data_IF_981527625923
#
_entry.id   IF_981527625923
#
_cell.length_a   1.000
_cell.length_b   1.000
_cell.length_c   1.000
_cell.angle_alpha   90.00
_cell.angle_beta   90.00
_cell.angle_gamma   90.00
#
_symmetry.space_group_name_H-M   'P 1'
#
loop_
_entity.id
_entity.type
_entity.pdbx_description
1 polymer ?
#
# COMPACT_ATOMS: atom_id res chain seq x y z
N UNK A 1 -3.38 19.38 -28.54
CA UNK A 1 -4.67 20.21 -27.63
C UNK A 1 -5.50 18.60 -27.33
N UNK A 2 -5.23 17.93 -26.32
CA UNK A 2 -5.45 16.79 -25.88
C UNK A 2 -6.90 17.64 -24.57
N UNK A 3 -8.16 17.31 -25.15
CA UNK A 3 -9.15 17.21 -23.71
C UNK A 3 -8.99 15.56 -23.32
N UNK A 4 -8.47 15.43 -22.31
CA UNK A 4 -8.89 14.03 -21.44
C UNK A 4 -10.02 14.67 -20.45
N UNK A 5 -11.00 14.57 -20.52
CA UNK A 5 -12.22 14.78 -19.17
C UNK A 5 -12.18 13.55 -18.65
N UNK A 6 -12.26 13.84 -17.31
CA UNK A 6 -12.03 12.63 -16.84
C UNK A 6 -13.89 11.85 -16.43
N UNK A 7 -14.67 11.99 -17.53
CA UNK A 7 -15.95 11.24 -18.00
C UNK A 7 -15.61 10.23 -18.66
N UNK A 8 -14.23 10.06 -19.42
CA UNK A 8 -14.02 9.09 -20.09
C UNK A 8 -13.62 7.71 -19.44
N UNK A 9 -12.75 8.39 -18.23
CA UNK A 9 -12.26 7.38 -17.36
C UNK A 9 -13.77 6.38 -16.58
N UNK A 10 -14.75 7.12 -16.15
CA UNK A 10 -15.67 6.46 -15.66
C UNK A 10 -16.41 5.33 -16.41
N UNK A 11 -16.34 5.63 -18.11
CA UNK A 11 -17.00 4.91 -19.11
C UNK A 11 -16.12 3.22 -19.34
N UNK A 12 -14.71 3.45 -18.46
CA UNK A 12 -14.13 2.20 -18.50
C UNK A 12 -14.67 1.34 -17.91
N UNK A 13 -14.87 1.65 -16.90
CA UNK A 13 -15.90 0.67 -15.25
C UNK A 13 -16.41 -0.03 -15.84
N UNK A 14 -17.95 0.71 -16.53
CA UNK A 14 -18.92 0.28 -16.89
C UNK A 14 -18.78 -0.83 -18.02
N UNK A 15 -17.60 -0.11 -18.86
CA UNK A 15 -18.00 -0.89 -20.23
C UNK A 15 -17.13 -2.59 -20.12
N UNK A 16 -16.66 -2.93 -18.76
CA UNK A 16 -16.26 -4.11 -18.44
C UNK A 16 -17.17 -4.71 -17.89
N UNK A 17 -18.46 -4.78 -17.42
CA UNK A 17 -19.41 -4.95 -16.82
C UNK A 17 -21.02 -4.99 -17.77
N UNK A 18 -21.19 -4.37 -18.93
CA UNK A 18 -22.12 -3.92 -19.18
C UNK A 18 -22.04 -4.50 -20.84
N UNK A 19 -23.13 -4.65 -21.65
CA UNK A 19 -23.22 -4.94 -22.99
C UNK A 19 -23.85 -3.14 -23.35
N UNK A 20 -23.79 -3.27 -24.87
CA UNK A 20 -24.33 -1.58 -25.48
C UNK A 20 -25.41 -1.23 -24.97
N UNK A 21 -26.39 -2.56 -25.31
CA UNK A 21 -28.12 -2.95 -25.29
C UNK A 21 -28.54 -2.77 -23.74
N UNK A 22 -27.46 -3.20 -22.92
CA UNK A 22 -28.07 -3.13 -21.55
C UNK A 22 -27.69 -1.70 -20.69
N UNK A 23 -26.57 -1.08 -21.23
CA UNK A 23 -26.36 0.57 -21.07
C UNK A 23 -27.51 1.40 -21.50
N UNK A 24 -27.66 1.24 -22.81
CA UNK A 24 -29.22 1.95 -23.34
C UNK A 24 -30.58 1.55 -22.51
N UNK A 25 -30.43 0.54 -21.98
CA UNK A 25 -32.10 0.05 -21.06
C UNK A 25 -31.95 0.36 -19.90
N UNK A 26 -30.39 1.57 -19.25
CA UNK A 26 -30.38 1.00 -17.91
C UNK A 26 -31.17 2.45 -17.30
N UNK A 27 -31.61 2.53 -16.61
CA UNK A 27 -32.33 3.81 -16.00
C UNK A 27 -31.52 4.84 -15.75
N UNK A 28 -32.23 6.29 -16.24
CA UNK A 28 -31.33 7.04 -15.90
C UNK A 28 -31.14 7.41 -14.37
N UNK A 29 -29.88 7.33 -14.15
CA UNK A 29 -29.32 7.60 -12.86
C UNK A 29 -29.44 8.93 -11.53
N UNK A 30 -30.85 8.43 -10.64
CA UNK A 30 -31.41 9.92 -10.36
C UNK A 30 -30.64 10.38 -9.42
N UNK A 31 -30.37 11.62 -8.75
CA UNK A 31 -29.46 12.05 -7.87
C UNK A 31 -30.40 12.47 -6.94
N UNK A 32 -30.74 11.14 -5.84
CA UNK A 32 -31.46 11.53 -4.47
C UNK A 32 -30.81 12.36 -2.85
N UNK A 33 -31.10 12.83 -2.73
CA UNK A 33 -30.75 13.55 -1.32
C UNK A 33 -31.06 13.19 -0.23
N UNK A 34 -30.10 12.47 0.52
CA UNK A 34 -30.27 11.35 1.62
C UNK A 34 -29.86 12.42 3.09
N UNK A 35 -30.38 11.87 3.81
CA UNK A 35 -28.92 12.65 5.20
C UNK A 35 -28.15 11.72 5.77
N UNK A 36 -27.00 11.93 5.95
CA UNK A 36 -25.84 11.50 6.11
C UNK A 36 -26.55 10.25 7.13
N UNK A 37 -27.00 10.61 8.25
CA UNK A 37 -27.61 9.32 9.47
C UNK A 37 -28.50 8.05 8.78
N UNK A 38 -29.11 8.14 7.19
CA UNK A 38 -29.24 6.96 6.78
C UNK A 38 -28.20 6.15 5.94
N UNK A 39 -27.16 6.94 6.00
CA UNK A 39 -25.96 6.16 4.88
C UNK A 39 -25.16 5.65 6.18
N UNK A 40 -25.01 3.92 5.91
CA UNK A 40 -24.14 3.32 6.95
C UNK A 40 -22.65 3.46 6.00
N UNK A 41 -21.55 3.32 6.83
CA UNK A 41 -20.06 3.20 6.53
C UNK A 41 -20.03 1.77 6.13
N UNK A 42 -19.22 1.91 4.63
CA UNK A 42 -18.75 0.36 3.88
C UNK A 42 -18.28 -0.34 5.18
N UNK A 43 -18.58 -1.69 5.31
CA UNK A 43 -17.83 -2.71 6.52
C UNK A 43 -16.45 -2.88 5.99
N UNK A 44 -15.67 -2.77 6.92
CA UNK A 44 -14.09 -2.70 7.30
C UNK A 44 -13.77 -2.22 5.95
N UNK A 45 -14.16 -0.64 5.84
CA UNK A 45 -13.71 0.27 5.15
C UNK A 45 -12.35 0.44 4.87
N UNK A 46 -11.26 0.26 4.28
CA UNK A 46 -9.78 -0.29 4.45
C UNK A 46 -9.43 1.79 4.62
N UNK A 47 -9.79 2.21 3.91
CA UNK A 47 -9.52 3.74 4.10
C UNK A 47 -9.80 4.60 5.08
N UNK A 48 -9.19 5.43 5.69
CA UNK A 48 -9.21 5.78 7.05
C UNK A 48 -9.93 7.38 6.38
N UNK A 49 -11.43 8.15 7.10
CA UNK A 49 -11.43 9.42 7.13
C UNK A 49 -10.78 9.95 8.13
N UNK A 50 -9.47 11.33 7.42
CA UNK A 50 -8.89 11.99 8.51
C UNK A 50 -9.15 12.83 8.80
N UNK A 51 -9.34 13.51 9.33
CA UNK A 51 -9.52 15.42 9.94
C UNK A 51 -8.52 15.60 10.33
N UNK A 52 -8.35 16.18 8.53
CA UNK A 52 -6.95 17.02 8.14
C UNK A 52 -6.67 18.23 7.72
N UNK A 53 -6.51 18.87 7.35
CA UNK A 53 -6.58 20.18 6.73
C UNK A 53 -7.40 20.26 5.49
N UNK A 54 -7.13 19.34 4.99
CA UNK A 54 -7.79 19.38 3.24
C UNK A 54 -9.21 18.95 3.88
N UNK A 55 -9.41 18.10 4.44
CA UNK A 55 -11.12 17.63 5.35
C UNK A 55 -11.77 19.00 5.34
N UNK A 56 -10.81 19.69 6.46
CA UNK A 56 -11.48 21.36 6.53
C UNK A 56 -11.93 22.00 5.44
N UNK A 57 -10.79 21.94 4.77
CA UNK A 57 -11.45 22.53 3.21
C UNK A 57 -12.72 21.95 2.31
N UNK A 58 -12.83 20.52 2.75
CA UNK A 58 -14.19 20.16 2.11
C UNK A 58 -14.77 20.73 2.93
N UNK A 59 -15.05 20.50 4.31
CA UNK A 59 -16.23 20.83 5.24
C UNK A 59 -16.60 22.56 4.67
N UNK A 60 -15.78 23.30 4.63
CA UNK A 60 -15.60 24.82 4.60
C UNK A 60 -16.89 24.90 3.02
N UNK A 61 -16.06 24.27 2.33
CA UNK A 61 -16.56 23.70 0.57
C UNK A 61 -17.92 23.50 0.53
N UNK A 62 -18.40 23.11 1.27
CA UNK A 62 -19.78 21.89 1.23
C UNK A 62 -20.85 22.93 2.25
N UNK A 63 -20.41 24.01 2.98
CA UNK A 63 -21.12 24.76 3.62
C UNK A 63 -21.56 25.66 2.91
N UNK A 64 -20.14 26.13 2.16
CA UNK A 64 -21.18 27.61 1.07
C UNK A 64 -21.56 27.50 -0.31
N UNK A 65 -21.31 25.64 -1.41
CA UNK A 65 -22.07 25.42 -1.91
C UNK A 65 -22.76 24.47 -2.40
N UNK A 66 -22.68 23.31 -0.93
CA UNK A 66 -23.01 21.86 -0.70
C UNK A 66 -22.09 20.78 -1.47
N UNK A 67 -22.74 19.51 -1.48
CA UNK A 67 -22.06 18.97 -2.47
C UNK A 67 -22.37 18.61 -3.65
N UNK A 68 -20.99 19.02 -4.37
CA UNK A 68 -20.96 19.41 -6.00
C UNK A 68 -21.37 17.91 -6.80
N UNK A 69 -20.14 16.81 -6.32
CA UNK A 69 -20.48 15.69 -6.53
C UNK A 69 -20.92 14.62 -5.89
N UNK A 70 -22.06 13.92 -6.33
CA UNK A 70 -22.71 12.97 -5.91
C UNK A 70 -22.05 11.71 -5.01
N UNK A 71 -22.41 11.09 -3.96
CA UNK A 71 -21.89 9.71 -3.75
C UNK A 71 -22.63 8.60 -4.64
N UNK A 72 -21.90 7.62 -4.27
CA UNK A 72 -22.54 6.57 -4.49
C UNK A 72 -22.96 5.82 -3.52
N UNK A 73 -24.30 5.33 -3.09
CA UNK A 73 -24.00 4.32 -2.08
C UNK A 73 -25.27 3.11 -2.85
N UNK A 74 -25.50 2.02 -2.47
CA UNK A 74 -26.30 0.85 -2.40
C UNK A 74 -27.52 0.68 -1.24
N UNK A 75 -28.88 -0.01 -1.52
CA UNK A 75 -29.96 -0.18 -0.25
C UNK A 75 -29.36 -1.32 0.32
N UNK A 76 -30.04 -1.38 1.22
CA UNK A 76 -29.10 -2.51 2.15
C UNK A 76 -30.77 -3.41 2.64
N UNK A 77 -30.29 -4.80 2.73
CA UNK A 77 -31.46 -5.27 3.00
C UNK A 77 -32.57 -5.27 4.42
N UNK A 78 -31.64 -4.83 5.28
CA UNK A 78 -32.42 -4.17 6.66
C UNK A 78 -32.71 -2.80 6.48
N UNK A 79 -33.01 -1.75 5.32
CA UNK A 79 -33.34 -0.54 4.98
C UNK A 79 -31.92 0.29 5.13
N UNK A 80 -32.46 1.72 4.95
CA UNK A 80 -31.26 2.23 4.77
C UNK A 80 -30.35 2.01 3.77
N UNK A 81 -29.18 2.70 3.43
CA UNK A 81 -28.36 2.64 2.54
C UNK A 81 -26.77 2.46 3.36
N UNK A 82 -25.91 1.99 2.55
CA UNK A 82 -24.28 1.61 2.76
C UNK A 82 -23.87 2.70 1.29
N UNK A 83 -22.47 3.27 1.91
CA UNK A 83 -21.65 4.41 1.14
C UNK A 83 -20.81 3.17 0.49
N UNK A 84 -20.83 3.38 -0.84
CA UNK A 84 -20.40 2.82 -1.48
C UNK A 84 -18.41 3.71 -2.01
N UNK A 85 -19.32 4.76 -2.08
CA UNK A 85 -17.80 5.99 -2.67
C UNK A 85 -18.46 7.12 -2.42
N UNK A 86 -17.82 8.12 -1.55
CA UNK A 86 -17.51 9.19 -1.55
C UNK A 86 -17.63 9.52 0.51
N UNK A 87 -16.72 8.76 0.98
CA UNK A 87 -17.13 8.56 2.57
C UNK A 87 -16.44 10.40 3.00
N UNK A 88 -15.73 11.07 2.51
CA UNK A 88 -15.15 12.15 2.83
C UNK A 88 -16.05 13.48 2.83
N UNK A 89 -16.55 13.10 1.23
CA UNK A 89 -17.69 14.16 1.22
C UNK A 89 -19.10 13.81 2.24
N UNK A 90 -19.65 12.41 2.45
CA UNK A 90 -20.64 12.18 3.28
C UNK A 90 -20.21 13.08 5.24
N UNK A 91 -19.02 12.51 5.32
CA UNK A 91 -18.69 13.02 6.81
C UNK A 91 -18.59 14.61 6.93
N UNK A 92 -18.23 15.20 5.76
CA UNK A 92 -18.28 17.09 5.37
C UNK A 92 -19.66 17.26 5.47
N UNK A 93 -20.42 16.94 4.72
CA UNK A 93 -22.27 17.08 4.66
C UNK A 93 -22.51 16.94 6.12
N UNK A 94 -22.44 16.07 6.58
CA UNK A 94 -22.52 16.00 8.14
C UNK A 94 -22.19 16.49 9.14
N UNK A 95 -21.16 17.52 9.18
CA UNK A 95 -20.40 18.49 9.57
C UNK A 95 -20.95 19.95 9.52
N UNK A 96 -21.67 19.83 8.21
CA UNK A 96 -22.14 21.02 7.92
C UNK A 96 -23.58 20.89 8.12
N UNK A 97 -24.21 19.85 8.37
CA UNK A 97 -25.95 20.13 8.96
C UNK A 97 -26.27 20.09 7.04
N UNK A 98 -25.82 19.22 6.38
CA UNK A 98 -26.53 19.31 5.17
C UNK A 98 -26.81 18.10 4.57
N UNK A 99 -27.90 17.85 3.11
CA UNK A 99 -28.21 16.93 3.21
C UNK A 99 -26.93 16.50 2.07
N UNK A 100 -26.95 14.78 1.90
CA UNK A 100 -26.32 14.27 1.39
C UNK A 100 -26.45 13.70 -0.49
N UNK A 101 -26.09 14.19 -1.45
CA UNK A 101 -26.78 13.38 -2.74
C UNK A 101 -26.26 12.29 -3.44
N UNK A 102 -27.14 11.42 -3.58
CA UNK A 102 -26.39 10.62 -3.58
C UNK A 102 -26.77 9.34 -5.08
N UNK A 103 -26.12 9.00 -5.72
CA UNK A 103 -26.89 8.04 -7.11
C UNK A 103 -26.55 6.66 -6.05
N UNK A 104 -28.38 6.38 -6.61
CA UNK A 104 -28.50 4.55 -5.57
C UNK A 104 -28.68 3.70 -6.55
N UNK A 105 -27.58 2.51 -6.55
CA UNK A 105 -27.39 1.85 -7.10
C UNK A 105 -27.31 0.82 -6.92
N UNK A 106 -28.19 -0.27 -6.95
CA UNK A 106 -28.49 -1.98 -6.62
C UNK A 106 -27.11 -2.49 -7.51
N UNK A 107 -25.97 -3.31 -6.55
CA UNK A 107 -25.31 -3.60 -6.55
C UNK A 107 -24.53 -5.09 -5.46
N UNK A 108 -24.22 -6.24 -6.00
CA UNK A 108 -23.28 -7.17 -5.01
C UNK A 108 -22.40 -6.66 -4.37
N UNK A 109 -22.24 -7.39 -2.70
CA UNK A 109 -21.33 -7.34 -2.20
C UNK A 109 -19.54 -6.98 -2.96
N UNK A 110 -19.60 -7.91 -3.81
CA UNK A 110 -18.08 -8.14 -4.48
C UNK A 110 -18.13 -7.07 -4.96
N UNK A 111 -19.28 -6.54 -5.95
CA UNK A 111 -19.55 -5.04 -6.80
C UNK A 111 -18.86 -4.44 -6.31
N UNK A 112 -19.92 -4.14 -5.34
CA UNK A 112 -19.30 -2.97 -4.18
C UNK A 112 -18.29 -2.67 -3.68
N UNK A 113 -17.19 -3.68 -3.08
CA UNK A 113 -16.13 -4.01 -2.59
C UNK A 113 -15.13 -3.37 -3.44
N UNK A 114 -15.38 -4.09 -4.95
CA UNK A 114 -14.58 -3.41 -5.90
C UNK A 114 -14.58 -2.00 -6.79
N UNK A 115 -15.86 -1.18 -6.71
CA UNK A 115 -15.85 -0.06 -7.19
C UNK A 115 -15.36 0.94 -5.74
N UNK A 116 -15.49 0.48 -4.68
CA UNK A 116 -14.94 1.16 -3.25
C UNK A 116 -13.62 1.42 -3.50
N UNK A 117 -12.71 0.10 -3.68
CA UNK A 117 -11.63 -0.22 -3.98
C UNK A 117 -11.07 0.77 -5.07
N UNK A 118 -11.74 0.66 -6.42
CA UNK A 118 -10.91 1.52 -7.15
C UNK A 118 -11.01 2.82 -7.59
N UNK A 119 -12.07 3.05 -6.71
CA UNK A 119 -12.68 4.85 -6.72
C UNK A 119 -11.48 5.57 -5.15
N UNK A 120 -10.91 5.00 -4.30
CA UNK A 120 -9.99 4.82 -3.56
C UNK A 120 -8.31 4.68 -4.06
N UNK A 121 -7.94 3.60 -4.44
CA UNK A 121 -6.80 3.68 -5.03
C UNK A 121 -6.05 4.80 -6.03
N UNK A 122 -6.80 5.26 -6.73
CA UNK A 122 -6.09 6.50 -7.35
C UNK A 122 -5.64 7.80 -6.48
N UNK A 123 -5.84 7.56 -5.43
CA UNK A 123 -5.09 8.73 -4.07
C UNK A 123 -4.19 8.70 -4.26
N UNK A 124 -3.29 9.78 -4.33
CA UNK A 124 -1.88 10.23 -4.36
C UNK A 124 -2.11 9.39 -2.74
N UNK A 125 -1.87 9.93 -1.98
CA UNK A 125 -1.79 10.00 -0.56
C UNK A 125 -2.19 8.50 0.21
N UNK A 126 -2.13 7.37 -0.52
CA UNK A 126 -2.96 6.25 0.25
C UNK A 126 -1.30 5.49 1.20
N UNK A 127 -2.16 5.32 2.51
CA UNK A 127 -1.14 4.30 3.17
C UNK A 127 -1.25 3.13 2.65
N UNK A 128 0.24 2.56 2.83
CA UNK A 128 0.97 1.37 3.21
C UNK A 128 -0.28 0.35 3.71
N UNK A 129 -1.33 0.54 4.29
CA UNK A 129 -1.57 -0.31 5.39
C UNK A 129 -3.15 -0.40 4.46
N UNK A 130 -3.73 0.94 3.98
CA UNK A 130 -4.72 0.99 3.29
C UNK A 130 -4.38 0.59 2.25
N UNK A 131 -3.64 0.43 0.84
CA UNK A 131 -3.41 -0.37 0.32
C UNK A 131 -3.09 -1.76 0.53
N UNK A 132 -2.56 -2.24 1.91
CA UNK A 132 -2.53 -3.33 1.98
C UNK A 132 -3.76 -4.05 1.86
N UNK A 133 -4.84 -3.97 2.79
CA UNK A 133 -6.23 -4.21 2.71
C UNK A 133 -7.36 -3.91 1.73
N UNK A 134 -6.83 -2.96 0.69
CA UNK A 134 -7.87 -3.01 -0.57
C UNK A 134 -7.20 -3.69 -1.05
N UNK A 135 -5.91 -3.77 -1.67
CA UNK A 135 -5.69 -5.19 -2.73
C UNK A 135 -6.34 -6.23 -2.01
N UNK A 136 -5.87 -6.68 -0.82
CA UNK A 136 -6.84 -8.11 -0.35
C UNK A 136 -7.92 -8.20 -0.45
N UNK A 137 -9.09 -7.30 -0.21
CA UNK A 137 -10.30 -7.15 -0.62
C UNK A 137 -10.87 -7.09 -1.76
N UNK A 138 -10.19 -6.43 -2.91
CA UNK A 138 -10.41 -6.92 -3.77
C UNK A 138 -10.12 -7.95 -4.95
N UNK A 139 -8.89 -8.57 -4.13
CA UNK A 139 -8.53 -9.54 -4.80
C UNK A 139 -9.81 -10.93 -4.39
N UNK A 140 -9.48 -10.43 -3.09
CA UNK A 140 -10.94 -11.92 -2.24
C UNK A 140 -12.15 -11.69 -3.32
N UNK A 141 -13.13 -10.23 -3.29
CA UNK A 141 -13.85 -10.49 -4.34
C UNK A 141 -13.87 -10.85 -5.55
N UNK A 142 -12.91 -10.32 -6.35
CA UNK A 142 -13.18 -10.84 -7.59
C UNK A 142 -12.82 -12.62 -8.41
N UNK A 143 -12.30 -12.98 -6.98
CA UNK A 143 -12.07 -14.57 -6.81
C UNK A 143 -13.51 -14.48 -6.94
N UNK A 144 -14.10 -14.55 -5.77
CA UNK A 144 -15.49 -15.08 -5.52
C UNK A 144 -16.20 -14.79 -6.63
N UNK A 145 -16.53 -13.48 -7.09
CA UNK A 145 -16.94 -13.67 -8.78
C UNK A 145 -16.64 -14.37 -9.96
N UNK A 146 -15.19 -14.86 -10.21
CA UNK A 146 -14.53 -16.23 -10.54
C UNK A 146 -15.17 -17.32 -10.80
N UNK A 147 -15.23 -17.73 -9.66
CA UNK A 147 -16.21 -19.13 -8.63
C UNK A 147 -17.15 -19.33 -9.57
N UNK A 148 -18.16 -17.84 -9.12
CA UNK A 148 -19.74 -18.23 -9.45
C UNK A 148 -20.13 -17.93 -11.03
N UNK A 149 -18.82 -17.75 -11.66
CA UNK A 149 -19.07 -18.08 -13.13
C UNK A 149 -19.39 -18.78 -14.06
N UNK A 150 -18.11 -19.87 -13.38
CA UNK A 150 -18.24 -21.11 -14.11
C UNK A 150 -19.21 -21.57 -14.32
N UNK A 151 -20.18 -21.28 -13.57
CA UNK A 151 -22.13 -21.98 -14.30
C UNK A 151 -22.72 -21.21 -15.26
N UNK A 152 -22.06 -20.11 -15.77
CA UNK A 152 -23.13 -19.09 -16.63
C UNK A 152 -21.88 -19.30 -18.08
N UNK A 153 -22.65 -19.78 -18.94
CA UNK A 153 -21.88 -20.45 -20.16
C UNK A 153 -21.73 -19.19 -21.00
N UNK A 154 -21.07 -17.69 -21.03
CA UNK A 154 -20.85 -17.61 -22.57
C UNK A 154 -19.29 -17.39 -23.02
N UNK A 155 -18.93 -17.99 -23.60
CA UNK A 155 -17.88 -18.39 -24.14
C UNK A 155 -16.63 -17.96 -24.94
N UNK A 156 -16.74 -16.77 -24.92
CA UNK A 156 -15.89 -15.59 -26.49
C UNK A 156 -15.32 -14.79 -25.80
N UNK A 157 -15.84 -13.72 -24.42
CA UNK A 157 -14.96 -12.90 -23.96
C UNK A 157 -14.13 -13.35 -22.52
N UNK A 158 -14.92 -14.51 -21.94
CA UNK A 158 -14.17 -15.53 -21.37
C UNK A 158 -12.82 -16.03 -21.24
N UNK A 159 -12.95 -16.44 -22.95
CA UNK A 159 -11.52 -16.87 -23.33
C UNK A 159 -10.10 -15.95 -23.03
N UNK A 160 -10.64 -14.52 -23.38
CA UNK A 160 -9.55 -13.74 -22.74
C UNK A 160 -9.19 -13.63 -21.44
N UNK A 161 -9.84 -13.54 -20.85
CA UNK A 161 -9.92 -13.04 -19.44
C UNK A 161 -9.29 -14.70 -18.52
N UNK A 162 -9.72 -15.60 -18.99
CA UNK A 162 -9.27 -17.02 -19.17
C UNK A 162 -7.63 -17.22 -18.77
N UNK A 163 -7.21 -16.56 -19.40
CA UNK A 163 -5.50 -16.52 -19.55
C UNK A 163 -5.24 -15.68 -18.15
N UNK A 164 -5.50 -14.59 -17.77
CA UNK A 164 -4.97 -13.73 -16.41
C UNK A 164 -5.39 -14.04 -15.24
N UNK A 165 -4.80 -14.50 -14.27
CA UNK A 165 -5.06 -14.52 -13.24
C UNK A 165 -5.39 -13.32 -12.10
N UNK A 166 -6.31 -13.28 -11.37
CA UNK A 166 -7.23 -12.04 -10.56
C UNK A 166 -5.72 -11.11 -10.46
N UNK A 167 -4.76 -11.47 -10.56
CA UNK A 167 -3.46 -10.48 -9.80
C UNK A 167 -2.73 -9.61 -11.02
N UNK A 168 -2.80 -10.28 -11.85
CA UNK A 168 -2.57 -9.90 -12.66
C UNK A 168 -3.54 -8.69 -13.48
N UNK A 169 -4.32 -9.42 -13.58
CA UNK A 169 -5.83 -8.04 -13.63
C UNK A 169 -5.86 -6.71 -12.93
N UNK A 170 -5.43 -7.39 -11.48
CA UNK A 170 -5.39 -6.38 -10.43
C UNK A 170 -4.32 -5.24 -10.83
N UNK A 171 -3.18 -5.82 -10.90
CA UNK A 171 -1.91 -5.28 -11.57
C UNK A 171 -1.74 -4.18 -12.80
N UNK A 172 -2.58 -4.70 -13.69
CA UNK A 172 -2.46 -3.82 -14.55
C UNK A 172 -3.63 -2.42 -14.06
N UNK A 173 -4.64 -2.30 -13.81
CA UNK A 173 -5.96 -1.78 -13.27
C UNK A 173 -5.10 -0.94 -12.47
N UNK A 174 -4.43 -1.30 -11.21
CA UNK A 174 -3.43 -0.52 -10.19
C UNK A 174 -2.53 0.83 -10.82
N UNK A 175 -2.03 0.11 -12.20
CA UNK A 175 -0.25 0.66 -12.42
C UNK A 175 0.45 -0.10 -11.29
N UNK A 176 0.51 -1.11 -10.71
CA UNK A 176 1.45 -1.38 -9.71
C UNK A 176 1.68 -2.64 -10.40
N UNK A 177 3.25 -3.02 -10.10
CA UNK A 177 4.10 -4.52 -10.26
C UNK A 177 2.79 -5.68 -9.37
N UNK A 178 3.08 -6.76 -10.03
CA UNK A 178 2.26 -7.86 -9.00
C UNK A 178 3.22 -8.30 -8.15
N UNK A 179 4.55 -8.23 -8.02
CA UNK A 179 5.52 -8.14 -6.90
C UNK A 179 4.80 -7.50 -6.00
N UNK A 180 4.86 -5.80 -6.23
CA UNK A 180 4.12 -4.75 -5.40
C UNK A 180 3.04 -4.78 -4.66
N UNK A 181 1.87 -5.54 -5.68
CA UNK A 181 0.87 -5.83 -4.87
C UNK A 181 1.00 -7.03 -4.10
N UNK A 182 1.68 -7.94 -4.18
CA UNK A 182 2.00 -9.09 -3.38
C UNK A 182 2.87 -8.75 -1.78
N UNK A 183 3.54 -7.70 -2.16
CA UNK A 183 4.19 -7.21 -0.97
C UNK A 183 3.17 -6.56 -0.08
N UNK A 184 2.31 -5.43 -0.60
CA UNK A 184 1.37 -5.09 0.17
C UNK A 184 0.31 -6.16 1.34
N UNK A 185 -0.35 -6.76 0.55
CA UNK A 185 -1.32 -7.75 0.85
C UNK A 185 -0.50 -8.39 1.88
N UNK A 186 1.15 -8.65 1.61
CA UNK A 186 1.61 -9.16 3.10
C UNK A 186 1.60 -8.83 4.31
N UNK A 187 1.83 -7.34 4.17
CA UNK A 187 1.37 -6.56 5.47
C UNK A 187 0.22 -7.06 6.11
N UNK A 188 -0.63 -7.41 5.34
CA UNK A 188 -1.95 -7.85 6.41
C UNK A 188 -1.77 -8.47 8.00
N UNK A 189 -1.04 -9.03 7.62
CA UNK A 189 -0.26 -10.09 8.76
C UNK A 189 0.16 -9.70 9.50
N UNK A 190 0.57 -8.45 9.60
CA UNK A 190 1.20 -7.83 10.43
C UNK A 190 0.39 -7.59 11.83
N UNK A 191 0.88 -7.34 13.25
CA UNK A 191 0.08 -7.14 14.07
C UNK A 191 -0.44 -4.95 13.67
N UNK A 192 -1.14 -4.75 14.61
CA UNK A 192 -1.43 -3.24 13.88
C UNK A 192 -0.61 -2.43 14.80
N UNK A 193 -0.01 -2.53 15.17
CA UNK A 193 1.04 -1.87 16.49
C UNK A 193 2.08 -1.56 14.97
N UNK A 194 3.15 -2.51 14.40
CA UNK A 194 3.87 -2.87 13.69
C UNK A 194 3.50 -2.29 12.42
N UNK A 195 2.22 -2.38 11.83
CA UNK A 195 1.42 -1.84 10.34
C UNK A 195 1.51 -0.29 10.51
N UNK A 196 1.31 0.20 11.80
CA UNK A 196 1.15 1.81 11.99
C UNK A 196 2.81 2.07 11.87
N UNK A 197 3.41 1.87 12.35
CA UNK A 197 5.13 2.03 12.34
C UNK A 197 5.00 2.37 10.84
N UNK A 198 4.71 1.08 9.48
CA UNK A 198 4.28 1.78 8.00
C UNK A 198 4.11 2.34 7.69
N UNK A 199 3.08 2.90 8.47
CA UNK A 199 2.26 3.90 7.32
C UNK A 199 2.74 5.17 8.29
N UNK A 200 3.72 5.14 9.24
CA UNK A 200 4.23 6.22 10.05
C UNK A 200 5.15 7.09 8.95
N UNK A 201 5.99 6.23 8.02
CA UNK A 201 6.95 6.66 7.17
C UNK A 201 6.85 7.26 5.82
N UNK A 202 4.99 7.72 5.99
CA UNK A 202 4.30 7.95 5.12
C UNK A 202 3.92 9.77 5.30
N UNK A 203 3.23 9.28 6.66
CA UNK A 203 2.77 10.18 7.61
C UNK A 203 3.67 11.40 7.96
N UNK A 204 5.19 11.05 8.05
CA UNK A 204 6.45 11.67 8.25
C UNK A 204 6.20 12.40 10.20
N UNK A 205 5.15 11.39 10.82
CA UNK A 205 5.16 11.96 12.30
C UNK A 205 6.52 12.35 13.13
N UNK A 206 6.32 13.16 13.78
CA UNK A 206 8.03 13.11 14.54
C UNK A 206 7.46 12.24 15.94
N UNK A 207 8.85 12.13 16.41
CA UNK A 207 8.71 10.98 17.41
C UNK A 207 8.18 9.87 17.46
N UNK A 208 8.02 9.19 16.40
CA UNK A 208 7.39 7.70 16.09
C UNK A 208 8.63 7.44 15.12
N UNK A 209 8.12 5.61 15.88
CA UNK A 209 9.21 5.12 15.12
C UNK A 209 8.71 4.70 14.27
N UNK A 210 9.66 4.38 12.71
CA UNK A 210 9.32 4.26 10.94
C UNK A 210 9.97 3.02 10.58
N UNK A 211 8.66 2.54 9.74
CA UNK A 211 9.46 1.23 9.70
C UNK A 211 9.38 1.18 8.14
N UNK A 212 10.73 0.27 7.28
CA UNK A 212 10.35 0.42 5.81
C UNK A 212 9.65 -0.98 5.44
N UNK A 213 9.20 -0.78 4.16
CA UNK A 213 8.43 -1.56 3.32
C UNK A 213 8.86 -2.84 3.27
N UNK A 214 10.41 -2.87 2.76
CA UNK A 214 11.04 -4.34 2.91
C UNK A 214 11.06 -4.95 4.07
N UNK A 215 11.53 -4.79 5.78
CA UNK A 215 11.59 -5.04 6.42
C UNK A 215 10.05 -5.36 7.35
N UNK A 216 9.32 -4.73 6.79
CA UNK A 216 7.80 -4.76 7.35
C UNK A 216 7.55 -6.69 6.35
N UNK A 217 8.04 -6.62 4.80
CA UNK A 217 6.94 -7.56 4.43
C UNK A 217 7.92 -8.96 5.29
N UNK A 218 9.16 -8.95 5.29
CA UNK A 218 9.91 -10.13 6.04
C UNK A 218 9.33 -10.41 7.65
N UNK A 219 9.08 -9.61 8.27
CA UNK A 219 8.49 -9.63 9.81
C UNK A 219 6.96 -10.17 9.39
N UNK A 220 6.31 -9.86 8.47
CA UNK A 220 4.80 -10.62 8.08
C UNK A 220 4.50 -11.93 7.70
N UNK A 221 6.04 -12.36 8.09
CA UNK A 221 6.01 -14.29 8.50
C UNK A 221 6.18 -14.70 9.85
N UNK A 222 6.40 -13.86 10.17
CA UNK A 222 6.13 -14.48 12.03
C UNK A 222 5.06 -14.67 12.16
N UNK A 223 5.02 -15.63 13.17
CA UNK A 223 3.99 -15.65 13.97
C UNK A 223 3.49 -14.26 14.78
N UNK A 224 2.12 -14.35 15.56
CA UNK A 224 1.25 -13.37 16.22
C UNK A 224 2.45 -12.74 17.63
N UNK A 225 2.80 -13.54 17.90
CA UNK A 225 3.79 -13.88 19.48
C UNK A 225 5.15 -13.46 19.22
N UNK A 226 5.58 -13.70 18.22
CA UNK A 226 6.95 -13.35 17.78
C UNK A 226 7.13 -12.12 17.45
N UNK A 227 5.84 -11.50 16.45
CA UNK A 227 5.70 -10.44 16.55
C UNK A 227 5.75 -9.07 17.10
N UNK A 228 4.92 -9.73 18.41
CA UNK A 228 5.19 -8.72 20.39
C UNK A 228 5.92 -8.82 20.49
N UNK A 229 6.73 -9.97 20.93
CA UNK A 229 8.03 -9.91 21.33
C UNK A 229 8.71 -9.22 20.77
N UNK A 230 8.91 -9.02 19.46
CA UNK A 230 9.85 -8.05 18.81
C UNK A 230 9.42 -6.84 18.69
N UNK A 231 7.91 -6.50 18.85
CA UNK A 231 6.95 -4.71 19.25
C UNK A 231 8.29 -4.51 20.52
N UNK A 232 7.58 -5.15 21.56
CA UNK A 232 8.43 -4.80 22.78
C UNK A 232 10.30 -4.20 23.09
N UNK A 233 10.79 -5.33 22.44
CA UNK A 233 12.34 -4.89 21.65
C UNK A 233 12.34 -3.62 21.29
N UNK A 234 11.57 -3.66 20.00
CA UNK A 234 11.79 -1.73 19.08
C UNK A 234 11.51 -0.73 20.18
N UNK A 235 10.34 -1.17 20.66
CA UNK A 235 9.96 -0.20 21.90
C UNK A 235 10.97 0.19 22.74
N UNK A 236 11.82 -0.28 23.44
CA UNK A 236 12.79 -0.82 24.41
C UNK A 236 13.72 -0.20 23.98
N UNK A 237 14.37 -0.40 22.44
CA UNK A 237 15.39 0.25 21.79
C UNK A 237 15.45 1.33 20.94
N UNK A 238 14.07 1.97 21.31
CA UNK A 238 13.55 2.81 20.06
C UNK A 238 14.40 2.76 18.64
N UNK A 239 14.25 1.43 18.30
CA UNK A 239 15.12 1.13 17.28
C UNK A 239 13.89 -0.07 16.20
N UNK A 240 13.85 0.13 15.27
CA UNK A 240 13.15 -0.72 13.70
C UNK A 240 14.36 -1.51 13.62
N UNK A 241 14.13 -2.91 12.87
CA UNK A 241 15.14 -3.93 12.45
C UNK A 241 15.36 -3.14 10.56
N UNK A 242 16.81 -3.51 10.25
CA UNK A 242 17.14 -3.47 8.76
C UNK A 242 15.97 -4.29 8.16
N UNK A 243 16.28 -4.32 6.73
CA UNK A 243 15.89 -5.40 5.97
C UNK A 243 16.27 -6.97 6.24
N UNK A 244 17.84 -6.80 6.64
CA UNK A 244 19.12 -7.68 6.99
C UNK A 244 18.32 -8.42 8.01
N UNK A 245 18.52 -8.06 9.46
CA UNK A 245 18.01 -8.53 10.95
C UNK A 245 16.38 -9.25 10.23
N UNK A 246 15.58 -8.61 9.70
CA UNK A 246 14.29 -9.03 9.74
C UNK A 246 14.37 -10.45 8.98
N UNK A 247 15.07 -10.16 7.53
CA UNK A 247 15.28 -11.60 7.15
C UNK A 247 15.86 -12.50 7.87
N UNK A 248 16.66 -12.31 8.66
CA UNK A 248 17.69 -13.47 10.13
C UNK A 248 16.87 -13.49 10.57
N UNK A 249 15.62 -12.90 11.41
CA UNK A 249 14.47 -13.23 12.57
C UNK A 249 13.54 -14.03 11.60
N UNK A 250 13.44 -13.72 10.52
CA UNK A 250 11.95 -14.79 9.50
C UNK A 250 12.79 -16.35 9.67
N UNK A 251 14.13 -16.40 9.19
CA UNK A 251 14.74 -17.54 8.69
C UNK A 251 14.76 -18.54 10.59
N UNK A 252 15.00 -17.84 11.61
CA UNK A 252 15.03 -18.29 13.36
C UNK A 252 13.59 -18.69 13.39
N UNK A 253 12.40 -17.77 12.70
CA UNK A 253 11.23 -18.32 13.29
C UNK A 253 10.61 -19.74 12.72
N UNK A 254 10.89 -19.71 11.36
CA UNK A 254 10.82 -21.13 10.07
C UNK A 254 11.70 -22.10 11.14
N UNK A 255 12.29 -21.64 11.91
CA UNK A 255 13.40 -22.90 12.33
C UNK A 255 12.87 -23.12 13.81
N UNK A 256 11.66 -22.46 14.37
CA UNK A 256 11.16 -22.26 15.45
C UNK A 256 11.92 -22.14 16.91
N UNK A 257 13.40 -21.37 15.97
CA UNK A 257 14.09 -20.82 17.23
C UNK A 257 14.21 -19.31 17.71
N UNK A 258 13.17 -18.59 17.05
CA UNK A 258 13.29 -17.18 17.44
C UNK A 258 12.88 -17.08 18.71
N UNK A 259 13.40 -16.75 19.48
CA UNK A 259 12.93 -16.33 21.29
C UNK A 259 13.30 -14.50 21.63
N UNK A 260 12.67 -13.85 22.41
CA UNK A 260 13.07 -12.92 22.66
C UNK A 260 14.74 -12.68 22.97
N UNK A 261 15.85 -13.31 23.59
CA UNK A 261 17.09 -13.22 23.82
C UNK A 261 17.75 -13.20 21.78
N UNK A 262 16.89 -14.11 21.00
CA UNK A 262 17.37 -14.08 19.74
C UNK A 262 17.24 -13.14 19.10
N UNK A 263 15.93 -12.29 19.06
CA UNK A 263 15.41 -10.66 18.86
C UNK A 263 16.29 -9.98 18.64
N UNK A 264 16.73 -9.73 20.52
CA UNK A 264 17.41 -8.85 21.22
C UNK A 264 19.02 -8.93 20.46
N UNK A 265 19.52 -10.08 20.69
CA UNK A 265 20.98 -10.41 20.11
C UNK A 265 20.72 -9.55 18.44
N UNK A 266 19.45 -10.23 17.45
CA UNK A 266 19.59 -9.68 16.08
C UNK A 266 19.46 -8.28 16.29
N UNK A 267 19.08 -7.32 16.94
CA UNK A 267 18.83 -6.29 16.67
C UNK A 267 19.96 -5.37 17.49
N UNK A 268 21.07 -5.50 17.86
CA UNK A 268 22.33 -5.15 18.52
C UNK A 268 23.12 -5.51 17.46
N UNK A 269 23.16 -6.29 16.68
CA UNK A 269 23.64 -6.28 15.45
C UNK A 269 23.74 -4.64 14.53
N UNK A 270 25.37 -4.07 14.28
CA UNK A 270 25.35 -3.33 13.31
C UNK A 270 24.50 -3.07 12.15
N UNK A 271 23.93 -2.09 12.00
CA UNK A 271 23.11 -2.16 10.89
C UNK A 271 23.86 -1.77 9.29
N UNK A 272 23.64 -2.38 8.40
CA UNK A 272 24.94 -2.22 7.26
C UNK A 272 25.08 -0.70 7.38
N UNK A 273 23.73 -0.25 7.22
CA UNK A 273 24.07 1.93 7.05
C UNK A 273 25.13 2.35 7.78
N UNK A 274 25.31 1.64 9.39
CA UNK A 274 26.12 2.45 10.13
C UNK A 274 27.47 2.25 9.96
N UNK A 275 27.79 0.73 9.42
CA UNK A 275 29.41 0.58 8.88
C UNK A 275 30.13 1.91 8.20
N UNK A 276 31.07 2.26 8.57
CA UNK A 276 31.72 3.36 7.91
C UNK A 276 32.08 2.46 6.29
N UNK A 277 31.50 3.44 5.96
CA UNK A 277 32.14 2.88 4.51
C UNK A 277 32.80 4.36 3.84
N UNK A 278 34.00 4.10 3.61
CA UNK A 278 35.05 5.08 2.53
C UNK A 278 34.70 4.47 1.63
N UNK A 279 33.59 5.74 0.44
CA UNK A 279 33.38 5.94 -0.46
C UNK A 279 34.22 6.54 -1.59
N UNK A 280 35.32 5.92 -2.34
CA UNK A 280 36.12 6.75 -3.39
C UNK A 280 35.47 6.85 -4.91
N UNK A 281 35.09 7.80 -5.10
CA UNK A 281 34.89 8.16 -6.70
C UNK A 281 36.11 7.20 -7.69
N UNK A 282 35.71 6.58 -8.85
CA UNK A 282 36.69 5.59 -9.19
C UNK A 282 37.63 6.75 -10.03
N UNK A 283 36.89 7.53 -11.01
CA UNK A 283 37.48 8.76 -11.31
C UNK A 283 38.96 8.92 -11.11
N UNK A 284 39.08 9.30 -9.68
CA UNK A 284 40.15 9.63 -8.93
C UNK A 284 40.99 8.33 -8.53
N UNK A 285 40.96 7.49 -8.89
CA UNK A 285 41.82 6.43 -9.10
C UNK A 285 42.24 5.23 -10.66
N UNK A 286 41.11 5.69 -11.22
CA UNK A 286 41.38 4.80 -12.32
C UNK A 286 42.52 5.55 -13.50
N UNK A 287 43.31 5.96 -13.25
CA UNK A 287 44.70 6.26 -13.66
C UNK A 287 45.46 5.70 -13.16
N UNK A 288 45.82 4.84 -12.04
CA UNK A 288 46.12 4.23 -11.39
C UNK A 288 46.12 2.06 -11.54
N UNK A 289 44.97 2.02 -12.13
CA UNK A 289 44.81 0.46 -12.88
C UNK A 289 43.64 0.90 -14.21
N UNK A 290 44.52 -0.50 -14.67
CA UNK A 290 43.67 -0.75 -16.11
C UNK A 290 42.45 -0.82 -16.62
N UNK A 291 41.76 -0.37 -17.38
CA UNK A 291 40.24 -0.77 -17.89
C UNK A 291 40.21 -1.85 -17.52
N UNK A 292 38.69 -1.54 -16.54
CA UNK A 292 38.49 -3.10 -16.53
C UNK A 292 38.72 -4.40 -14.86
N UNK A 293 39.57 -3.26 -14.40
CA UNK A 293 40.06 -4.11 -13.26
C UNK A 293 39.18 -4.49 -12.09
N UNK A 294 39.03 -5.84 -11.41
CA UNK A 294 38.23 -6.19 -10.54
C UNK A 294 37.94 -5.12 -9.12
N UNK A 295 37.10 -4.31 -8.64
CA UNK A 295 36.63 -3.55 -7.88
C UNK A 295 37.37 -4.39 -6.73
N UNK A 296 37.35 -5.45 -6.10
CA UNK A 296 38.50 -6.21 -5.09
C UNK A 296 40.00 -6.27 -5.30
N UNK A 297 40.40 -6.51 -6.84
CA UNK A 297 41.80 -5.56 -6.86
C UNK A 297 42.31 -4.84 -6.64
N UNK A 298 41.22 -3.70 -6.98
CA UNK A 298 41.54 -2.18 -6.57
C UNK A 298 41.61 -2.03 -5.06
N UNK A 299 40.65 -2.59 -4.34
CA UNK A 299 40.85 -2.03 -2.78
C UNK A 299 41.92 -3.31 -2.31
N UNK A 300 42.44 -4.38 -2.73
CA UNK A 300 43.93 -4.73 -2.30
C UNK A 300 44.92 -4.56 -2.66
N UNK A 301 44.85 -3.84 -3.44
CA UNK A 301 46.04 -2.94 -3.98
C UNK A 301 46.14 -1.70 -3.36
N UNK A 302 45.37 -1.12 -3.35
CA UNK A 302 45.10 0.25 -2.21
C UNK A 302 45.81 0.17 -0.56
N UNK A 303 45.08 -0.99 -0.33
CA UNK A 303 45.99 -1.35 1.25
C UNK A 303 47.27 -1.60 1.23
N UNK A 304 47.43 -2.35 -0.13
CA UNK A 304 48.83 -2.68 -0.53
C UNK A 304 49.97 -1.56 -0.15
N UNK A 305 49.66 -0.62 -0.56
CA UNK A 305 50.53 0.93 -1.21
C UNK A 305 49.99 1.36 -0.13
N UNK A 306 49.04 1.62 0.72
CA UNK A 306 48.83 2.21 2.19
C UNK A 306 50.12 1.71 3.53
N UNK A 307 50.23 0.46 3.48
CA UNK A 307 51.39 -0.17 4.07
C UNK A 307 52.36 0.24 3.97
N UNK A 308 52.52 0.11 2.59
CA UNK A 308 54.04 0.49 2.43
C UNK A 308 54.29 1.72 2.66
N UNK A 309 53.61 2.95 2.09
CA UNK A 309 53.39 3.93 2.60
C UNK A 309 54.05 4.30 4.12
N UNK A 310 53.19 3.69 4.56
CA UNK A 310 53.12 3.91 6.31
C UNK A 310 54.65 2.86 6.57
N UNK A 311 55.01 2.09 6.09
CA UNK A 311 56.52 1.69 6.76
C UNK A 311 57.66 2.75 6.45
N UNK A 312 57.11 3.62 5.08
CA UNK A 312 57.87 4.57 4.81
C UNK A 312 58.30 5.88 5.49
N UNK A 313 57.25 5.99 5.66
CA UNK A 313 56.83 7.03 6.90
C UNK A 313 58.00 6.75 8.09
N UNK A 314 57.83 5.27 8.67
CA UNK A 314 58.50 4.95 10.02
C UNK A 314 59.87 5.17 9.96
N UNK A 315 60.23 4.55 8.47
CA UNK A 315 62.04 4.80 8.08
C UNK A 315 62.37 6.17 8.15
N UNK A 316 61.64 6.88 7.76
CA UNK A 316 61.80 8.61 8.00
C UNK A 316 61.95 9.20 9.38
N UNK A 317 61.03 8.83 10.20
CA UNK A 317 61.28 9.39 11.63
C UNK A 317 62.05 8.41 12.33
N UNK A 318 62.91 7.84 12.07
CA UNK A 318 64.13 7.48 12.48
C UNK A 318 65.38 7.97 11.91
#
# INVERSE_FOLDING_TARGET
LAKNSAASLLTSVDSLFTTQEERDKAPLETVVHLSPSEISDFPNHPFKVRMDNAMMEIVESVKRYGVLVPGLVRPKPDGGYEMVSGHRRKRASEMAGKPFPCIVREMSDDEATIIMVDSNLQREQSLPSEKAFAYKMKLDAMRRQQGERTDLTSATVLQKLAKKTSREILAEQSGESHEQIRRYIRLTNLIPEILDMVDNTVLNEKDTLKMAMQPAVELSYLKENEQRMLLETMVCEESTPSAAQAKKMRRFSEEGKLSSDVILSIMEEEKGNQKEQFKMPRERISKYFAPGTPAQTIADTIVKALDMYRKLQRERER
#
